data_IF_982385596741
#
_entry.id   IF_982385596741
#
_cell.length_a   1.000
_cell.length_b   1.000
_cell.length_c   1.000
_cell.angle_alpha   90.00
_cell.angle_beta   90.00
_cell.angle_gamma   90.00
#
_symmetry.space_group_name_H-M   'P 1'
#
loop_
_entity.id
_entity.type
_entity.pdbx_description
1 polymer ?
#
# COMPACT_ATOMS: atom_id res chain seq x y z
N UNK A 1 3.65 14.02 -17.74
CA UNK A 1 4.09 14.09 -16.28
C UNK A 1 5.46 14.38 -16.55
N UNK A 2 6.53 14.45 -15.64
CA UNK A 2 8.02 14.55 -15.54
C UNK A 2 8.48 13.52 -15.26
N UNK A 3 8.56 11.93 -15.73
CA UNK A 3 8.81 10.87 -14.71
C UNK A 3 10.26 10.82 -14.48
N UNK A 4 10.85 11.62 -15.16
CA UNK A 4 12.83 11.51 -14.17
C UNK A 4 12.92 12.42 -13.09
N UNK A 5 11.62 13.58 -12.66
CA UNK A 5 11.57 14.09 -11.32
C UNK A 5 10.73 13.40 -10.47
N UNK A 6 9.63 12.59 -10.97
CA UNK A 6 9.61 11.06 -9.86
C UNK A 6 10.19 10.20 -10.07
N UNK A 7 10.51 9.71 -11.22
CA UNK A 7 11.73 8.36 -10.72
C UNK A 7 12.81 8.71 -10.04
N UNK A 8 13.39 9.96 -9.85
CA UNK A 8 14.69 10.13 -8.63
C UNK A 8 14.09 10.87 -7.31
N UNK A 9 12.92 10.27 -7.14
CA UNK A 9 12.46 10.46 -5.62
C UNK A 9 12.21 8.41 -5.07
N UNK A 10 11.85 8.06 -5.98
CA UNK A 10 11.34 6.01 -5.85
C UNK A 10 12.43 5.43 -6.41
N UNK A 11 13.94 6.32 -7.37
CA UNK A 11 15.11 5.23 -7.49
C UNK A 11 16.10 5.31 -6.95
N UNK A 12 17.30 4.69 -6.85
CA UNK A 12 18.35 5.34 -6.08
C UNK A 12 19.11 5.25 -8.03
N UNK A 13 20.19 6.21 -8.00
CA UNK A 13 21.15 7.15 -8.76
C UNK A 13 21.50 5.70 -9.54
N UNK A 14 21.51 4.42 -9.50
CA UNK A 14 22.35 3.82 -10.18
C UNK A 14 20.84 3.05 -11.12
N UNK A 15 19.87 2.79 -10.20
CA UNK A 15 18.54 2.19 -11.34
C UNK A 15 18.08 3.57 -11.93
N UNK A 16 17.79 4.84 -11.72
CA UNK A 16 17.65 5.74 -12.29
C UNK A 16 18.77 5.71 -13.61
N UNK A 17 19.92 5.45 -13.80
CA UNK A 17 20.64 5.69 -14.87
C UNK A 17 20.61 3.86 -15.76
N UNK A 18 19.72 2.76 -15.15
CA UNK A 18 19.75 2.36 -15.92
C UNK A 18 18.16 2.28 -16.75
N UNK A 19 17.03 3.35 -16.44
CA UNK A 19 16.20 3.73 -16.72
C UNK A 19 16.01 5.12 -18.06
N UNK A 20 16.05 4.19 -19.37
CA UNK A 20 15.48 5.16 -20.34
C UNK A 20 14.43 5.57 -20.51
N UNK A 21 14.84 6.70 -20.11
CA UNK A 21 13.49 7.52 -19.66
C UNK A 21 12.45 7.91 -20.93
N UNK A 22 13.76 8.72 -21.58
CA UNK A 22 13.44 9.25 -23.10
C UNK A 22 12.17 8.01 -24.04
N UNK A 23 12.38 6.23 -23.73
CA UNK A 23 11.50 5.34 -24.63
C UNK A 23 10.26 5.36 -23.87
N UNK A 24 10.27 5.81 -22.64
CA UNK A 24 9.02 5.93 -22.21
C UNK A 24 7.16 6.73 -22.87
N UNK A 25 6.48 5.87 -23.55
CA UNK A 25 5.04 6.60 -24.46
C UNK A 25 4.27 6.85 -23.09
N UNK A 26 4.29 6.35 -21.96
CA UNK A 26 3.37 6.43 -20.82
C UNK A 26 2.74 5.96 -20.07
N UNK A 27 2.22 5.71 -18.58
CA UNK A 27 2.23 5.73 -17.45
C UNK A 27 2.56 4.07 -17.48
N UNK A 28 1.30 3.14 -18.15
CA UNK A 28 1.31 1.68 -18.13
C UNK A 28 2.98 1.21 -18.36
N UNK A 29 3.44 2.41 -20.08
CA UNK A 29 4.60 1.43 -20.42
C UNK A 29 5.75 1.70 -19.05
N UNK A 30 5.80 2.86 -18.56
CA UNK A 30 6.69 3.16 -17.09
C UNK A 30 6.58 1.80 -16.16
N UNK A 31 5.00 1.74 -15.80
CA UNK A 31 4.71 0.98 -14.77
C UNK A 31 5.16 -0.74 -15.21
N UNK A 32 4.71 -1.07 -16.09
CA UNK A 32 5.38 -2.52 -16.61
C UNK A 32 7.00 -2.48 -16.60
N UNK A 33 7.55 -1.51 -17.13
CA UNK A 33 9.27 -1.60 -17.02
C UNK A 33 9.81 -1.49 -15.48
N UNK A 34 8.96 -0.79 -14.52
CA UNK A 34 9.18 -0.74 -13.11
C UNK A 34 9.13 -2.28 -12.85
N UNK A 35 7.83 -2.89 -13.02
CA UNK A 35 7.47 -4.49 -12.67
C UNK A 35 8.86 -5.54 -13.36
N UNK A 36 9.30 -5.50 -14.41
CA UNK A 36 10.19 -6.22 -15.35
C UNK A 36 11.46 -5.46 -14.55
N UNK A 37 11.95 -4.85 -14.30
CA UNK A 37 12.94 -4.19 -13.81
C UNK A 37 13.30 -4.47 -11.96
N UNK A 38 12.37 -5.12 -11.23
CA UNK A 38 11.92 -5.40 -10.21
C UNK A 38 12.38 -4.12 -9.26
N UNK A 39 11.65 -2.80 -9.48
CA UNK A 39 11.75 -1.36 -8.83
C UNK A 39 10.40 -1.00 -8.22
N UNK A 40 9.41 -1.80 -8.33
CA UNK A 40 7.96 -2.07 -8.16
C UNK A 40 7.41 -3.57 -7.88
N UNK A 41 6.97 -3.89 -6.87
CA UNK A 41 6.70 -5.31 -6.47
C UNK A 41 4.96 -5.10 -6.73
N UNK A 42 3.74 -5.85 -7.23
CA UNK A 42 2.89 -6.27 -7.09
C UNK A 42 2.67 -7.47 -5.86
N UNK A 43 2.16 -7.28 -5.13
CA UNK A 43 1.45 -8.44 -4.34
C UNK A 43 -0.22 -8.36 -4.15
N UNK A 44 -0.64 -9.39 -4.28
CA UNK A 44 -2.14 -9.89 -4.28
C UNK A 44 -2.63 -9.32 -2.82
N UNK A 45 -3.79 -8.61 -2.31
CA UNK A 45 -3.96 -8.24 -1.06
C UNK A 45 -3.84 -9.24 -0.18
N UNK A 46 -4.20 -10.80 -0.71
CA UNK A 46 -4.63 -11.82 -0.39
C UNK A 46 -3.41 -12.35 0.94
N UNK A 47 -2.12 -12.18 0.17
CA UNK A 47 -0.65 -12.84 0.59
C UNK A 47 0.28 -12.62 -0.98
N UNK A 48 1.56 -13.16 0.00
CA UNK A 48 2.76 -13.46 -0.70
C UNK A 48 2.39 -14.40 -2.06
N UNK A 49 2.75 -14.45 -2.97
CA UNK A 49 2.99 -15.86 -4.03
C UNK A 49 4.13 -16.86 -3.44
N UNK A 50 4.98 -16.30 -3.18
CA UNK A 50 5.93 -17.40 -2.78
C UNK A 50 6.09 -16.09 -1.13
N UNK A 51 6.75 -17.21 -0.60
CA UNK A 51 7.02 -16.95 1.08
C UNK A 51 8.54 -16.17 0.65
N UNK A 52 9.03 -15.17 1.49
CA UNK A 52 10.16 -14.14 0.90
C UNK A 52 9.70 -13.27 -0.18
N UNK A 53 9.02 -13.15 -0.71
CA UNK A 53 8.84 -12.21 -1.56
C UNK A 53 9.06 -11.00 -1.50
N UNK A 54 8.41 -10.40 -0.38
CA UNK A 54 8.53 -8.79 0.15
C UNK A 54 10.20 -8.68 0.62
N UNK A 55 10.64 -9.83 1.66
CA UNK A 55 11.88 -9.54 2.34
C UNK A 55 12.89 -9.10 1.16
N UNK A 56 12.95 -10.72 -0.34
CA UNK A 56 13.99 -10.67 -0.55
C UNK A 56 13.59 -9.10 -1.90
N UNK A 57 12.44 -8.45 -2.15
CA UNK A 57 12.46 -7.03 -2.61
C UNK A 57 12.72 -6.06 -1.66
N UNK A 58 12.36 -6.04 -0.62
CA UNK A 58 13.40 -4.66 -0.12
C UNK A 58 14.42 -5.12 0.41
N UNK A 59 15.13 -5.95 0.37
CA UNK A 59 16.57 -6.43 0.58
C UNK A 59 17.19 -6.25 -0.42
N UNK A 60 16.66 -6.86 -1.78
CA UNK A 60 17.43 -6.00 -2.99
C UNK A 60 17.47 -4.77 -3.56
N UNK A 61 15.79 -3.64 -3.06
CA UNK A 61 15.99 -2.48 -3.37
C UNK A 61 16.76 -1.43 -2.32
N UNK A 62 17.34 -2.08 -1.03
CA UNK A 62 18.13 -1.63 -0.25
C UNK A 62 19.76 -1.76 -1.12
N UNK A 63 19.85 -2.50 -1.66
CA UNK A 63 21.48 -3.05 -1.35
C UNK A 63 21.83 -2.36 -2.69
N UNK A 64 20.72 -2.69 -3.73
CA UNK A 64 20.63 -1.66 -4.72
C UNK A 64 20.45 0.35 -4.83
N UNK A 65 19.77 0.85 -4.07
CA UNK A 65 19.72 1.94 -3.16
C UNK A 65 21.06 2.80 -2.23
N UNK A 66 21.41 1.81 -1.45
CA UNK A 66 21.96 2.35 -0.70
C UNK A 66 23.08 1.41 -0.21
N UNK A 67 23.24 0.44 -0.61
CA UNK A 67 24.06 -0.87 -0.44
C UNK A 67 24.63 -1.31 0.75
N UNK A 68 23.20 -1.30 1.26
CA UNK A 68 23.26 -2.00 2.68
C UNK A 68 22.21 -3.14 2.64
N UNK A 69 21.55 -4.02 3.65
CA UNK A 69 20.78 -5.00 3.30
C UNK A 69 19.70 -4.80 4.53
N UNK A 70 18.98 -5.65 4.75
CA UNK A 70 18.17 -5.55 5.52
C UNK A 70 18.65 -6.51 7.48
N UNK A 71 18.88 -5.89 8.43
CA UNK A 71 19.41 -6.20 9.44
C UNK A 71 18.29 -7.48 10.66
N UNK A 72 17.29 -8.13 9.58
CA UNK A 72 16.66 -9.18 10.06
C UNK A 72 16.38 -10.73 9.03
N UNK A 73 16.37 -11.60 9.08
CA UNK A 73 16.05 -12.56 8.71
C UNK A 73 14.26 -12.84 7.75
N UNK A 74 15.10 -13.51 6.93
CA UNK A 74 13.65 -13.72 6.45
C UNK A 74 12.53 -14.33 6.41
N UNK A 75 12.98 -15.39 7.56
CA UNK A 75 11.47 -15.61 8.56
C UNK A 75 11.15 -14.85 9.88
N UNK A 76 11.39 -13.91 10.13
CA UNK A 76 11.57 -12.92 11.18
C UNK A 76 10.17 -12.59 11.07
N UNK A 77 9.78 -12.12 9.65
CA UNK A 77 8.36 -11.59 9.63
C UNK A 77 6.96 -12.13 10.36
N UNK A 78 7.38 -13.63 9.38
CA UNK A 78 6.45 -14.76 9.72
C UNK A 78 6.34 -15.45 11.10
N UNK A 79 7.73 -15.40 11.70
CA UNK A 79 7.04 -15.60 13.36
C UNK A 79 7.07 -14.65 14.41
N UNK A 80 6.81 -13.58 13.27
CA UNK A 80 6.99 -11.77 14.47
C UNK A 80 4.59 -11.80 14.18
N UNK A 81 4.32 -12.37 13.09
CA UNK A 81 3.06 -12.09 12.91
C UNK A 81 2.32 -13.13 13.47
N UNK A 82 2.67 -14.46 13.00
CA UNK A 82 2.26 -15.85 14.28
C UNK A 82 2.20 -15.27 15.34
N UNK A 83 3.30 -14.39 16.27
CA UNK A 83 3.14 -14.18 17.57
C UNK A 83 2.02 -12.94 17.68
N UNK A 84 1.90 -12.21 17.28
CA UNK A 84 1.62 -10.93 17.37
C UNK A 84 -0.19 -11.20 16.96
N UNK A 85 -0.69 -11.98 15.76
CA UNK A 85 -1.92 -11.52 15.69
C UNK A 85 -2.51 -13.12 16.31
N UNK A 86 -3.71 -13.14 17.07
CA UNK A 86 -4.06 -14.36 17.37
C UNK A 86 -4.94 -15.09 16.69
N UNK A 87 -5.56 -14.64 15.77
CA UNK A 87 -6.93 -15.25 15.01
C UNK A 87 -6.33 -14.79 13.33
N UNK A 88 -5.27 -14.81 12.84
CA UNK A 88 -5.08 -14.56 11.38
C UNK A 88 -5.89 -14.83 10.57
N UNK A 89 -6.51 -13.84 10.04
CA UNK A 89 -7.28 -13.97 8.82
C UNK A 89 -6.54 -13.93 7.34
N UNK A 90 -7.03 -14.20 5.99
CA UNK A 90 -6.58 -14.07 4.84
C UNK A 90 -6.94 -12.31 5.08
N UNK A 91 -5.63 -11.81 3.74
CA UNK A 91 -5.24 -10.63 3.73
C UNK A 91 -4.74 -9.81 5.22
N UNK A 92 -4.23 -10.01 6.35
CA UNK A 92 -3.70 -9.73 7.27
C UNK A 92 -2.36 -9.68 7.04
N UNK A 93 -1.77 -10.11 6.30
CA UNK A 93 -0.63 -10.49 6.47
C UNK A 93 0.08 -9.87 6.02
N UNK A 94 -0.18 -8.77 4.35
CA UNK A 94 0.54 -8.23 3.44
C UNK A 94 0.75 -7.01 4.55
N UNK A 95 -0.33 -5.99 5.19
CA UNK A 95 -0.30 -5.02 5.94
C UNK A 95 0.18 -4.70 7.26
N UNK A 96 0.20 -6.06 8.14
CA UNK A 96 1.46 -6.46 8.79
C UNK A 96 3.19 -6.65 8.31
N UNK A 97 3.28 -7.01 7.15
CA UNK A 97 4.85 -7.06 6.87
C UNK A 97 5.00 -5.63 6.42
N UNK A 98 3.90 -4.86 5.69
CA UNK A 98 4.29 -3.77 5.39
C UNK A 98 5.03 -2.30 6.25
N UNK A 99 4.24 -2.73 7.51
CA UNK A 99 4.61 -2.17 8.39
C UNK A 99 5.68 -2.40 9.42
N UNK A 100 5.79 -3.89 9.30
CA UNK A 100 7.15 -4.08 10.25
C UNK A 100 8.27 -3.86 9.35
N UNK A 101 7.92 -4.24 7.90
CA UNK A 101 9.59 -3.50 7.27
C UNK A 101 9.26 -2.04 7.01
N UNK A 102 8.78 -1.30 6.92
CA UNK A 102 8.85 0.00 6.76
C UNK A 102 9.81 0.72 8.42
N UNK A 103 9.23 0.07 9.10
CA UNK A 103 10.45 -0.09 10.67
C UNK A 103 11.21 -0.11 10.34
N UNK A 104 11.91 -1.35 9.74
CA UNK A 104 13.39 -1.86 9.29
C UNK A 104 14.09 -0.53 8.68
N UNK A 105 13.27 -0.69 7.15
CA UNK A 105 13.35 0.13 6.28
C UNK A 105 13.49 1.64 7.08
N UNK A 106 12.89 2.45 7.17
CA UNK A 106 13.03 3.54 8.52
C UNK A 106 14.65 3.78 8.58
N UNK A 107 15.26 3.03 10.10
CA UNK A 107 16.75 2.90 10.18
C UNK A 107 17.44 2.97 9.31
N UNK A 108 17.55 2.02 8.42
CA UNK A 108 18.33 2.41 7.19
C UNK A 108 18.41 3.78 5.96
N UNK A 109 17.09 4.43 6.35
CA UNK A 109 17.24 5.60 5.31
C UNK A 109 16.29 5.29 4.43
N UNK A 110 15.30 4.13 3.90
CA UNK A 110 14.59 4.09 3.14
C UNK A 110 13.03 4.05 3.57
N UNK A 111 12.19 4.19 2.60
CA UNK A 111 10.68 3.86 3.53
C UNK A 111 10.11 2.92 2.29
N UNK A 112 9.00 2.77 2.58
CA UNK A 112 8.38 1.53 1.74
C UNK A 112 7.04 3.39 1.21
N UNK A 113 7.02 2.96 0.02
CA UNK A 113 6.14 3.50 -0.75
C UNK A 113 5.01 2.73 -1.35
N UNK A 114 4.02 3.02 -1.68
CA UNK A 114 2.14 2.32 -2.15
C UNK A 114 2.30 3.48 -3.18
N UNK A 115 2.15 2.43 -4.53
CA UNK A 115 1.27 3.62 -5.37
C UNK A 115 -0.05 3.00 -5.33
N UNK A 116 -0.95 3.85 -5.58
CA UNK A 116 -2.74 3.46 -5.40
C UNK A 116 -2.93 3.84 -6.71
N UNK A 117 -3.78 2.19 -7.49
CA UNK A 117 -4.40 2.20 -8.60
C UNK A 117 -5.59 1.66 -8.43
N UNK A 118 -6.25 2.04 -7.63
CA UNK A 118 -7.63 1.86 -6.85
C UNK A 118 -8.20 0.09 -7.20
N UNK A 119 -7.32 -0.57 -7.04
CA UNK A 119 -7.21 -1.86 -7.33
C UNK A 119 -7.17 -2.57 -5.92
N UNK A 120 -7.30 -4.02 -6.21
CA UNK A 120 -6.99 -5.02 -4.94
C UNK A 120 -5.56 -5.74 -5.10
N UNK A 121 -4.47 -4.88 -5.36
CA UNK A 121 -2.89 -4.77 -5.06
C UNK A 121 -2.21 -4.17 -4.62
N UNK A 122 -1.11 -4.81 -3.70
CA UNK A 122 0.20 -3.58 -3.33
C UNK A 122 0.75 -3.45 -4.45
N UNK A 123 0.77 -2.17 -4.87
CA UNK A 123 2.09 -1.99 -5.72
C UNK A 123 2.89 -0.69 -4.95
N UNK A 124 4.21 -2.05 -4.65
CA UNK A 124 4.85 -1.18 -3.69
C UNK A 124 6.48 -0.81 -4.11
N UNK A 125 6.96 0.22 -3.97
CA UNK A 125 8.24 0.61 -4.02
C UNK A 125 8.99 1.13 -2.80
N UNK A 126 10.18 1.78 -2.80
CA UNK A 126 10.96 2.37 -2.09
C UNK A 126 11.59 3.27 -2.12
N UNK A 127 11.28 4.28 -1.45
CA UNK A 127 11.95 5.60 -1.59
C UNK A 127 13.26 5.96 -0.25
N UNK A 128 14.12 6.57 -0.82
CA UNK A 128 14.70 7.40 -0.07
C UNK A 128 14.00 7.96 1.65
N UNK A 129 14.27 8.00 2.99
CA UNK A 129 13.67 8.19 3.60
C UNK A 129 13.57 10.35 3.25
N UNK A 130 14.62 10.68 2.63
CA UNK A 130 14.42 12.15 2.69
C UNK A 130 13.92 12.45 1.72
N UNK A 131 13.20 11.75 0.55
CA UNK A 131 12.47 12.07 -0.96
C UNK A 131 11.08 11.79 -0.43
N UNK A 132 10.96 10.69 0.33
CA UNK A 132 9.49 9.78 0.74
C UNK A 132 8.39 11.26 1.04
N UNK A 133 8.93 12.29 2.14
CA UNK A 133 7.84 13.07 2.81
C UNK A 133 7.48 14.17 0.94
N UNK A 134 8.05 14.09 0.00
CA UNK A 134 7.99 14.88 -1.11
C UNK A 134 7.21 14.11 -2.13
N UNK A 135 6.80 12.65 -2.27
CA UNK A 135 6.02 12.47 -3.07
C UNK A 135 4.19 13.05 -3.12
N UNK A 136 3.91 13.25 -1.86
CA UNK A 136 2.65 14.08 -1.90
C UNK A 136 2.71 15.37 -2.79
N UNK A 137 4.27 15.71 -3.42
CA UNK A 137 4.16 17.22 -4.42
C UNK A 137 3.48 16.69 -6.10
N UNK A 138 3.96 15.59 -6.05
CA UNK A 138 3.73 14.38 -7.28
C UNK A 138 2.10 14.58 -7.67
N UNK A 139 1.89 16.00 -8.99
CA UNK A 139 0.61 15.93 -9.13
C UNK A 139 0.55 14.70 -10.33
N UNK A 140 -0.18 13.32 -10.16
CA UNK A 140 -0.88 12.58 -11.48
C UNK A 140 -1.88 11.67 -10.94
N UNK A 141 -2.60 11.66 -11.28
CA UNK A 141 -4.04 11.13 -11.61
C UNK A 141 -3.61 9.17 -11.66
N UNK A 142 -2.69 8.96 -12.11
CA UNK A 142 -1.92 7.59 -12.47
C UNK A 142 -0.98 7.24 -11.24
N UNK A 143 -0.21 7.99 -10.86
CA UNK A 143 1.01 8.05 -10.06
C UNK A 143 0.53 8.51 -8.79
N UNK A 144 -0.57 7.81 -8.11
CA UNK A 144 -0.97 8.54 -6.68
C UNK A 144 -0.28 7.90 -5.90
N UNK A 145 0.95 8.59 -5.36
CA UNK A 145 2.28 7.83 -4.16
C UNK A 145 2.09 8.20 -3.31
N UNK A 146 2.36 7.22 -2.13
CA UNK A 146 1.77 7.36 -0.32
C UNK A 146 2.70 6.88 0.57
N UNK A 147 3.48 7.12 1.03
CA UNK A 147 4.06 6.42 2.31
C UNK A 147 3.19 5.61 3.31
N UNK A 148 3.47 4.06 3.93
CA UNK A 148 2.06 3.61 4.97
C UNK A 148 1.78 5.23 6.12
N UNK A 149 3.09 5.77 6.51
CA UNK A 149 2.56 6.70 7.75
C UNK A 149 1.37 7.52 6.91
N UNK A 150 1.56 7.74 5.67
CA UNK A 150 0.46 9.07 5.02
C UNK A 150 -0.77 8.05 4.66
N UNK A 151 -1.10 7.04 5.08
CA UNK A 151 -2.24 5.90 4.47
C UNK A 151 -2.84 5.88 6.51
N UNK A 152 -1.36 5.83 7.60
CA UNK A 152 -2.29 5.98 8.88
C UNK A 152 -3.43 7.04 9.00
N UNK A 153 -4.24 6.28 9.75
CA UNK A 153 -5.36 7.38 10.22
C UNK A 153 -6.57 7.24 9.58
N UNK A 154 -6.48 5.83 8.38
CA UNK A 154 -7.62 5.59 7.02
C UNK A 154 -8.26 4.20 8.01
N UNK A 155 -9.40 3.98 7.55
CA UNK A 155 -10.64 2.67 7.69
C UNK A 155 -10.80 2.04 6.60
N UNK A 156 -10.50 0.82 6.36
CA UNK A 156 -11.23 0.45 5.09
C UNK A 156 -12.61 -0.05 5.51
N UNK A 157 -13.89 -0.29 4.97
CA UNK A 157 -14.82 -0.44 5.85
C UNK A 157 -16.27 -1.17 4.99
N UNK A 158 -15.93 -2.85 5.04
CA UNK A 158 -16.51 -3.77 4.21
C UNK A 158 -17.54 -4.08 4.62
N UNK A 159 -18.94 -4.02 3.97
CA UNK A 159 -20.60 -4.40 4.26
C UNK A 159 -20.76 -5.32 2.87
N UNK A 160 -21.43 -6.34 3.94
CA UNK A 160 -22.67 -7.27 2.83
C UNK A 160 -23.85 -6.76 3.42
N UNK A 161 -24.62 -6.41 2.26
CA UNK A 161 -26.12 -5.97 2.89
C UNK A 161 -26.84 -7.32 3.51
N UNK A 162 -27.57 -6.74 4.43
CA UNK A 162 -28.14 -8.11 5.34
C UNK A 162 -29.22 -8.27 4.06
N UNK A 163 -29.87 -7.14 3.70
CA UNK A 163 -31.17 -7.57 2.77
C UNK A 163 -30.91 -7.89 1.52
N UNK A 164 -30.64 -7.25 0.64
CA UNK A 164 -30.16 -7.66 -0.89
C UNK A 164 -28.76 -8.54 -1.19
N UNK A 165 -27.81 -8.34 -0.22
CA UNK A 165 -26.27 -9.64 -0.35
C UNK A 165 -25.52 -8.71 -1.70
N UNK A 166 -25.50 -7.09 -1.24
CA UNK A 166 -24.87 -6.82 -2.46
C UNK A 166 -23.68 -5.88 -1.42
N UNK A 167 -22.34 -6.04 -2.21
CA UNK A 167 -21.26 -5.58 -1.20
C UNK A 167 -20.94 -3.94 -1.00
N UNK A 168 -20.67 -3.51 -0.41
CA UNK A 168 -20.35 -2.06 -0.45
C UNK A 168 -18.79 -2.06 0.35
N UNK A 169 -17.69 -0.86 -0.21
CA UNK A 169 -16.58 -0.70 0.53
C UNK A 169 -16.12 0.75 0.64
N UNK A 170 -16.02 0.61 1.34
CA UNK A 170 -15.27 2.23 1.65
C UNK A 170 -14.12 2.60 2.42
N UNK A 171 -13.37 3.60 1.42
CA UNK A 171 -11.96 3.30 2.08
C UNK A 171 -11.85 5.09 2.26
N UNK A 172 -11.81 5.70 4.00
CA UNK A 172 -12.01 6.81 4.20
C UNK A 172 -10.82 7.47 5.57
N UNK A 173 -10.79 8.80 5.52
CA UNK A 173 -10.22 8.85 6.93
C UNK A 173 -11.11 8.19 8.69
N UNK A 174 -10.35 7.96 9.31
CA UNK A 174 -11.13 7.41 10.90
C UNK A 174 -11.88 8.69 10.92
N UNK A 175 -11.48 9.59 11.16
CA UNK A 175 -11.93 10.85 11.41
C UNK A 175 -13.55 11.07 10.48
N UNK A 176 -13.27 10.96 9.24
CA UNK A 176 -14.59 10.88 8.17
C UNK A 176 -15.74 10.11 8.68
N UNK A 177 -15.33 8.93 9.44
CA UNK A 177 -16.52 7.48 9.76
C UNK A 177 -17.53 8.51 10.47
N UNK A 178 -17.89 9.70 11.27
CA UNK A 178 -18.45 10.27 11.39
C UNK A 178 -19.27 11.09 10.78
N UNK A 179 -18.89 11.22 9.07
CA UNK A 179 -19.83 11.77 8.23
C UNK A 179 -20.64 10.71 7.37
N UNK A 180 -21.07 9.75 7.99
CA UNK A 180 -21.36 7.97 7.35
C UNK A 180 -23.14 8.27 7.48
N UNK A 181 -23.33 9.63 8.12
CA UNK A 181 -24.94 9.47 8.62
C UNK A 181 -25.99 9.41 7.45
N UNK A 182 -26.73 8.29 7.50
CA UNK A 182 -27.55 8.51 6.58
C UNK A 182 -27.25 7.47 5.47
N UNK A 183 -25.97 6.98 5.78
CA UNK A 183 -25.83 6.07 4.18
C UNK A 183 -26.68 4.64 4.57
N UNK A 184 -26.94 4.57 2.71
CA UNK A 184 -27.52 3.32 2.70
C UNK A 184 -26.72 2.81 1.44
N UNK A 185 -27.50 1.37 1.43
CA UNK A 185 -27.63 0.48 0.47
C UNK A 185 -28.36 1.01 -0.94
N UNK A 186 -27.07 1.14 -2.04
CA UNK A 186 -27.71 2.04 -3.54
C UNK A 186 -28.51 1.17 -4.17
N UNK A 187 -28.59 -0.47 -3.93
CA UNK A 187 -29.65 -1.21 -4.63
C UNK A 187 -30.89 -1.29 -3.99
N UNK A 188 -30.84 -1.37 -2.44
CA UNK A 188 -32.43 -2.11 -1.67
C UNK A 188 -32.49 -0.71 -0.69
N UNK A 189 -31.95 0.54 -0.71
CA UNK A 189 -31.94 1.49 0.41
C UNK A 189 -31.69 0.76 2.26
N UNK A 190 -31.22 -0.53 2.48
CA UNK A 190 -31.11 -0.81 3.41
C UNK A 190 -30.18 0.21 4.04
N UNK A 191 -30.21 0.98 5.37
CA UNK A 191 -29.63 1.78 6.15
C UNK A 191 -28.50 0.99 6.39
N UNK A 192 -27.32 1.83 6.29
CA UNK A 192 -26.27 0.86 6.84
C UNK A 192 -25.41 2.05 8.34
N UNK A 193 -25.41 3.34 8.16
CA UNK A 193 -25.73 4.36 9.13
C UNK A 193 -26.84 5.55 9.79
N UNK A 194 -27.02 5.39 10.88
CA UNK A 194 -28.03 6.10 10.88
C UNK A 194 -28.19 7.39 11.24
N UNK A 195 -28.53 8.56 11.04
CA UNK A 195 -28.61 9.64 11.47
C UNK A 195 -27.49 10.34 11.98
N UNK A 196 -27.08 10.02 13.30
CA UNK A 196 -26.21 10.00 14.26
C UNK A 196 -24.71 9.12 13.50
N UNK A 197 -24.83 9.01 12.54
CA UNK A 197 -23.45 7.86 12.26
C UNK A 197 -23.59 6.58 12.85
N UNK A 198 -24.07 6.01 13.64
CA UNK A 198 -24.41 5.10 14.45
C UNK A 198 -24.33 3.88 13.41
N UNK A 199 -23.54 2.65 13.12
CA UNK A 199 -23.41 1.18 12.61
C UNK A 199 -24.92 0.97 13.03
N UNK A 200 -25.89 0.28 11.83
CA UNK A 200 -26.75 -0.02 12.40
C UNK A 200 -27.02 -1.95 11.41
N UNK A 201 -25.63 -2.20 11.13
CA UNK A 201 -25.84 -3.56 10.25
C UNK A 201 -24.50 -3.94 10.82
N UNK A 202 -23.92 -5.19 10.58
CA UNK A 202 -22.27 -5.95 10.97
C UNK A 202 -21.63 -5.22 9.92
N UNK A 203 -20.55 -4.58 10.34
CA UNK A 203 -19.50 -4.49 9.47
C UNK A 203 -17.54 -4.77 9.56
N UNK A 204 -17.23 -5.43 8.78
CA UNK A 204 -15.71 -5.95 8.60
C UNK A 204 -14.98 -4.27 8.35
N UNK A 205 -13.95 -3.99 9.65
CA UNK A 205 -13.34 -2.55 9.44
C UNK A 205 -11.60 -3.26 9.71
N UNK A 206 -11.16 -2.64 8.72
CA UNK A 206 -9.28 -2.42 8.46
C UNK A 206 -8.67 -1.38 8.61
N UNK A 207 -8.04 -1.32 9.50
CA UNK A 207 -7.93 0.30 10.41
C UNK A 207 -6.38 0.33 10.03
N UNK A 208 -5.44 1.49 9.58
CA UNK A 208 -4.04 1.24 9.19
C UNK A 208 -3.69 2.54 9.72
#
# INVERSE_FOLDING_TARGET
MNYKKMLAKVLGEKELMEMNVQTIKDDESLFYKLVDKNFLLIVDWSGEDRQGMLYNFFNNRLQSMLEVQLVVSEDEVYQKYNQEIEEPKRGDFIPFALSYFDKQLEKLGARVVLLDLENDTYNILVAYKKDAKKLKSIKSDFWKLSTLEQKQGRVVISITCPNCKDFACYDMLIEEESNMANEKCEVCGTLFWDENANEVVEMEKTYY
#
